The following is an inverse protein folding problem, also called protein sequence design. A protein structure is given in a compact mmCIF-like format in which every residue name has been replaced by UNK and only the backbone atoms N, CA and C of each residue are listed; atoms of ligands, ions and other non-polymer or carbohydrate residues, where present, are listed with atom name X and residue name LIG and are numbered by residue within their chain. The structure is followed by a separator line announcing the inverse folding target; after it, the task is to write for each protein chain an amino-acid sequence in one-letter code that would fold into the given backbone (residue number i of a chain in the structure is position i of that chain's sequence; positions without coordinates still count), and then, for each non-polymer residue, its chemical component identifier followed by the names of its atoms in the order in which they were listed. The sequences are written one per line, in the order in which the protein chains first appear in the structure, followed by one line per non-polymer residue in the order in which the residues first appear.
data_IF_555122095135
#
_entry.id   IF_555122095135
#
_cell.length_a   1.000
_cell.length_b   1.000
_cell.length_c   1.000
_cell.angle_alpha   90.00
_cell.angle_beta   90.00
_cell.angle_gamma   90.00
#
_symmetry.space_group_name_H-M   'P 1'
#
loop_
_entity.id
_entity.type
_entity.pdbx_description
1 polymer ?
#
# COMPACT_ATOMS: atom_id res chain seq x y z
N UNK A 1 1.18 -24.57 -9.83
CA UNK A 1 1.88 -23.73 -8.89
C UNK A 1 0.93 -24.27 -7.40
N UNK A 2 1.56 -24.74 -6.53
CA UNK A 2 0.82 -25.27 -5.48
C UNK A 2 0.54 -24.33 -4.40
N UNK A 3 -0.82 -24.10 -3.95
CA UNK A 3 -1.53 -23.01 -3.08
C UNK A 3 -0.86 -22.82 -1.86
N UNK A 4 0.09 -24.00 -1.74
CA UNK A 4 1.10 -23.36 -0.25
C UNK A 4 1.94 -22.14 -1.00
N UNK A 5 2.41 -22.05 -2.38
CA UNK A 5 3.61 -21.07 -2.46
C UNK A 5 2.92 -20.04 -2.93
N UNK A 6 1.56 -19.82 -3.53
CA UNK A 6 0.91 -18.79 -3.13
C UNK A 6 0.72 -18.11 -2.04
N UNK A 7 0.35 -19.00 -1.32
CA UNK A 7 0.14 -18.69 -0.11
C UNK A 7 1.11 -17.70 0.49
N UNK A 8 2.43 -18.31 0.28
CA UNK A 8 3.43 -17.84 1.09
C UNK A 8 4.29 -16.14 -0.01
N UNK A 9 3.71 -16.05 -1.03
CA UNK A 9 4.04 -15.29 -1.74
C UNK A 9 3.12 -13.98 -1.32
N UNK A 10 2.18 -14.42 -0.94
CA UNK A 10 0.96 -13.34 -0.87
C UNK A 10 0.97 -13.12 0.95
N UNK A 11 1.67 -13.87 1.53
CA UNK A 11 2.12 -13.78 2.57
C UNK A 11 3.41 -12.26 2.63
N UNK A 12 4.32 -12.96 2.27
CA UNK A 12 5.49 -11.83 1.86
C UNK A 12 5.20 -10.88 1.05
N UNK A 13 4.02 -10.84 0.11
CA UNK A 13 3.85 -9.30 -0.35
C UNK A 13 3.24 -8.18 0.83
N UNK A 14 2.47 -9.03 1.45
CA UNK A 14 1.82 -8.46 2.79
C UNK A 14 2.51 -7.58 3.63
N UNK A 15 3.58 -8.66 4.48
CA UNK A 15 4.49 -8.03 4.90
C UNK A 15 5.45 -6.82 4.20
N UNK A 16 5.82 -6.77 3.05
CA UNK A 16 6.50 -5.98 2.49
C UNK A 16 6.12 -4.82 2.37
N UNK A 17 4.62 -4.73 1.82
CA UNK A 17 3.94 -3.75 1.57
C UNK A 17 3.20 -3.41 2.69
N UNK A 18 2.82 -3.68 3.45
CA UNK A 18 2.09 -3.45 5.08
C UNK A 18 3.65 -2.53 5.51
N UNK A 19 5.16 -3.07 5.69
CA UNK A 19 6.29 -2.41 6.31
C UNK A 19 6.74 -1.14 5.92
N UNK A 20 6.41 -1.32 4.47
CA UNK A 20 6.43 -0.29 3.88
C UNK A 20 5.58 1.31 3.49
N UNK A 21 4.62 1.06 3.88
CA UNK A 21 3.30 1.41 3.93
C UNK A 21 3.24 2.58 5.49
N UNK A 22 3.71 1.36 6.59
CA UNK A 22 4.07 2.24 7.91
C UNK A 22 4.83 2.71 8.08
N UNK A 23 6.37 2.48 7.69
CA UNK A 23 6.91 3.77 7.21
C UNK A 23 7.14 4.43 6.92
N UNK A 24 6.50 4.74 6.00
CA UNK A 24 5.97 5.64 4.81
C UNK A 24 5.41 6.73 5.71
N UNK A 25 4.37 6.01 5.85
CA UNK A 25 3.10 6.98 6.71
C UNK A 25 4.06 7.67 7.86
N UNK A 26 4.49 7.05 8.74
CA UNK A 26 4.96 7.40 9.84
C UNK A 26 6.20 8.56 9.21
N UNK A 27 6.66 7.98 8.46
CA UNK A 27 7.63 9.68 7.55
C UNK A 27 6.84 10.81 7.45
N UNK A 28 5.70 10.43 6.86
CA UNK A 28 5.04 11.59 6.26
C UNK A 28 4.34 12.52 7.61
N UNK A 29 3.56 11.75 8.58
CA UNK A 29 3.26 12.11 9.46
C UNK A 29 4.43 13.16 10.26
N UNK A 30 5.66 12.89 10.99
CA UNK A 30 6.72 12.99 11.81
C UNK A 30 7.21 14.49 10.92
N UNK A 31 8.11 13.66 9.36
CA UNK A 31 8.58 14.51 8.73
C UNK A 31 8.35 14.62 7.20
N UNK A 32 7.75 15.27 6.92
CA UNK A 32 6.61 15.35 5.89
C UNK A 32 7.67 15.96 4.39
N UNK A 33 8.17 17.16 5.06
CA UNK A 33 9.31 17.36 3.91
C UNK A 33 10.41 16.77 3.62
N UNK A 34 11.13 16.12 4.86
CA UNK A 34 12.00 15.00 4.03
C UNK A 34 11.22 13.51 3.20
N UNK A 35 10.31 13.58 3.51
CA UNK A 35 9.77 12.16 2.51
C UNK A 35 9.54 13.36 1.24
N UNK A 36 9.07 14.16 0.74
CA UNK A 36 8.46 14.61 -0.29
C UNK A 36 10.39 14.93 -0.72
N UNK A 37 11.38 15.28 -0.30
CA UNK A 37 12.74 15.79 -0.56
C UNK A 37 12.58 13.71 -1.31
N UNK A 38 13.19 13.33 -0.45
CA UNK A 38 12.99 11.32 -0.62
C UNK A 38 12.75 11.10 -2.07
N UNK A 39 11.54 11.38 -2.54
CA UNK A 39 10.45 11.50 -3.64
C UNK A 39 11.27 12.42 -4.62
N UNK A 40 12.07 12.84 -4.31
CA UNK A 40 12.65 14.19 -5.28
C UNK A 40 12.14 15.25 -5.62
N UNK A 41 11.08 15.69 -5.16
CA UNK A 41 9.97 17.33 -4.33
C UNK A 41 10.95 17.99 -4.15
N UNK A 42 11.83 18.78 -5.02
CA UNK A 42 12.58 19.59 -4.58
C UNK A 42 12.66 20.84 -3.75
N UNK A 43 11.26 21.16 -4.22
CA UNK A 43 10.76 23.26 -3.41
C UNK A 43 9.37 22.38 -2.71
N UNK A 44 9.19 22.58 -1.43
CA UNK A 44 8.35 22.41 -0.27
C UNK A 44 7.51 23.67 -0.08
N UNK A 45 6.59 23.52 -0.77
CA UNK A 45 5.50 24.85 -0.56
C UNK A 45 3.99 24.95 0.04
N UNK A 46 3.41 25.16 0.50
CA UNK A 46 2.48 25.67 1.74
C UNK A 46 2.36 24.80 3.18
N UNK A 47 1.13 24.59 3.43
CA UNK A 47 1.31 23.81 4.62
C UNK A 47 0.59 22.50 4.31
N UNK A 48 1.63 21.99 5.12
CA UNK A 48 2.19 20.12 5.26
C UNK A 48 1.44 20.05 5.91
N UNK A 49 0.49 20.10 6.31
CA UNK A 49 -0.96 19.40 7.44
C UNK A 49 -1.33 18.07 6.73
N UNK A 50 -2.22 18.38 5.45
CA UNK A 50 -2.68 17.76 4.51
C UNK A 50 -1.97 16.77 4.42
N UNK A 51 -0.27 16.93 4.08
CA UNK A 51 0.65 15.54 4.02
C UNK A 51 0.72 14.92 5.15
N UNK A 52 0.31 15.32 6.52
CA UNK A 52 0.29 14.36 7.41
C UNK A 52 -0.90 13.59 7.54
N UNK A 53 -1.85 14.40 7.12
CA UNK A 53 -2.76 13.88 6.71
C UNK A 53 -3.32 12.30 6.28
N UNK A 54 -2.43 12.56 4.87
CA UNK A 54 -2.37 11.70 3.50
C UNK A 54 -1.34 10.52 4.53
N UNK A 55 -0.48 10.64 4.97
CA UNK A 55 0.40 9.99 6.24
C UNK A 55 -0.16 9.22 7.07
N UNK A 56 -1.66 9.73 7.39
CA UNK A 56 -1.93 8.73 8.80
C UNK A 56 -2.84 7.74 8.19
N UNK A 57 -3.05 7.98 6.59
CA UNK A 57 -4.26 7.20 6.39
C UNK A 57 -3.06 6.11 5.66
N UNK A 58 -2.14 6.06 4.97
CA UNK A 58 -0.92 5.69 4.17
C UNK A 58 -0.48 4.59 5.76
N UNK A 59 -0.20 5.43 7.12
CA UNK A 59 0.30 4.03 7.96
C UNK A 59 -0.90 3.02 8.13
N UNK A 60 -2.31 3.77 8.24
CA UNK A 60 -3.76 3.30 8.76
C UNK A 60 -3.41 1.74 7.52
N UNK A 61 -3.47 1.89 6.65
CA UNK A 61 -2.88 0.69 5.66
C UNK A 61 -2.05 -0.42 5.73
N UNK A 62 -1.28 0.42 6.24
CA UNK A 62 0.15 -0.89 6.47
C UNK A 62 -0.43 -1.48 8.26
N UNK A 63 -0.83 -0.54 9.12
CA UNK A 63 -0.94 -1.23 10.02
C UNK A 63 -2.03 -2.11 9.74
N UNK A 64 -2.92 -1.78 8.64
CA UNK A 64 -3.75 -3.62 8.52
C UNK A 64 -3.33 -4.53 8.16
N UNK A 65 -2.34 -4.23 7.16
CA UNK A 65 -1.99 -5.50 6.81
C UNK A 65 -0.97 -6.41 7.64
N UNK A 66 -0.33 -5.59 8.54
CA UNK A 66 0.77 -6.10 9.61
C UNK A 66 -0.22 -7.23 10.98
N UNK A 67 -1.70 -6.29 10.74
CA UNK A 67 -2.58 -6.83 12.06
C UNK A 67 -3.05 -8.09 11.24
N UNK A 68 -3.21 -8.07 9.89
CA UNK A 68 -3.64 -9.29 9.21
C UNK A 68 -2.64 -10.46 9.19
N UNK A 69 -1.79 -9.85 8.92
CA UNK A 69 -0.44 -10.67 8.58
C UNK A 69 -0.66 -11.61 10.46
N UNK A 70 -0.42 -10.77 11.41
CA UNK A 70 -0.19 -11.14 12.76
C UNK A 70 -1.13 -12.33 13.01
N UNK A 71 -3.01 -11.99 12.76
CA UNK A 71 -3.88 -12.37 12.71
C UNK A 71 -3.32 -14.28 12.18
N UNK A 72 -2.95 -13.89 10.85
CA UNK A 72 -3.11 -15.36 9.98
C UNK A 72 -1.87 -16.26 10.80
N UNK A 73 -0.53 -15.34 11.94
CA UNK A 73 0.53 -15.96 12.42
C UNK A 73 0.02 -16.95 13.78
N UNK A 74 -1.24 -16.25 14.08
CA UNK A 74 -1.77 -16.75 15.24
C UNK A 74 -2.63 -17.78 15.12
N UNK A 75 -3.50 -17.85 14.23
CA UNK A 75 -4.85 -18.74 13.88
C UNK A 75 -4.50 -19.65 12.77
N UNK A 76 -3.48 -19.67 11.71
CA UNK A 76 -3.21 -20.14 10.58
C UNK A 76 -4.57 -19.80 9.55
N UNK A 77 -5.44 -18.70 10.17
CA UNK A 77 -6.69 -18.52 9.16
C UNK A 77 -6.32 -17.15 8.19
N UNK A 78 -6.15 -17.68 6.96
CA UNK A 78 -5.97 -16.50 5.97
C UNK A 78 -7.02 -15.64 5.42
N UNK A 79 -8.20 -15.40 6.00
CA UNK A 79 -9.50 -14.67 6.05
C UNK A 79 -8.99 -13.40 5.57
N UNK A 80 -8.32 -13.12 6.93
CA UNK A 80 -8.22 -11.86 7.50
C UNK A 80 -7.35 -11.40 6.45
N UNK A 81 -6.67 -12.02 6.11
CA UNK A 81 -5.66 -11.13 4.92
C UNK A 81 -5.94 -11.02 3.42
N UNK A 82 -6.61 -12.09 3.14
CA UNK A 82 -7.79 -12.03 2.23
C UNK A 82 -8.59 -11.01 1.85
N UNK A 83 -8.94 -10.60 3.03
CA UNK A 83 -10.11 -9.78 3.12
C UNK A 83 -9.09 -7.98 3.21
N UNK A 84 -7.78 -8.33 3.83
CA UNK A 84 -7.02 -6.86 3.57
C UNK A 84 -6.43 -6.92 2.03
N UNK A 85 -5.85 -7.67 1.00
CA UNK A 85 -5.56 -7.77 0.08
C UNK A 85 -6.79 -7.25 -1.15
N UNK A 86 -8.07 -7.30 -0.33
CA UNK A 86 -9.03 -7.42 -1.75
C UNK A 86 -9.28 -5.73 -1.18
N UNK A 87 -9.80 -4.64 0.05
CA UNK A 87 -9.88 -3.97 0.35
C UNK A 87 -8.80 -2.59 -0.19
N UNK A 88 -7.50 -3.44 -0.16
CA UNK A 88 -6.17 -2.40 -0.33
C UNK A 88 -6.02 -2.40 -1.65
N UNK A 89 -6.31 -3.29 -2.58
CA UNK A 89 -6.79 -2.95 -4.43
C UNK A 89 -7.46 -1.99 -4.62
N UNK A 90 -8.40 -1.44 -3.36
CA UNK A 90 -9.70 -0.34 -4.16
C UNK A 90 -8.83 0.98 -3.61
N UNK A 91 -8.24 0.82 -2.61
CA UNK A 91 -7.13 2.17 -2.45
C UNK A 91 -6.64 2.41 -3.21
N UNK A 92 -5.37 1.13 -3.14
CA UNK A 92 -4.57 1.54 -4.35
C UNK A 92 -4.99 2.26 -5.56
N UNK A 93 -6.12 1.70 -6.17
CA UNK A 93 -6.05 2.15 -7.77
C UNK A 93 -6.91 3.54 -7.46
N UNK A 94 -7.56 3.47 -6.20
CA UNK A 94 -8.17 5.12 -5.87
C UNK A 94 -6.70 6.30 -5.67
N UNK A 95 -5.88 6.09 -5.07
CA UNK A 95 -4.79 6.75 -4.39
C UNK A 95 -3.76 6.72 -5.91
N UNK A 96 -3.44 5.72 -6.69
CA UNK A 96 -2.63 5.96 -8.24
C UNK A 96 -3.49 6.41 -9.17
N UNK A 97 -4.78 6.36 -9.20
CA UNK A 97 -5.77 7.02 -10.11
C UNK A 97 -5.71 8.86 -10.11
N UNK A 98 -6.14 8.83 -8.77
CA UNK A 98 -5.71 10.25 -8.85
C UNK A 98 -4.57 11.02 -8.57
N UNK A 99 -3.21 10.35 -8.01
CA UNK A 99 -2.16 10.97 -8.73
C UNK A 99 -1.79 10.82 -10.00
N UNK A 100 -1.94 10.05 -10.59
CA UNK A 100 -1.89 9.99 -12.35
C UNK A 100 -2.89 11.12 -12.64
N UNK A 101 -4.17 11.75 -12.75
CA UNK A 101 -4.96 12.59 -12.92
C UNK A 101 -3.90 13.54 -12.12
N UNK A 102 -3.87 13.68 -11.39
CA UNK A 102 -3.02 15.36 -10.74
C UNK A 102 -1.78 15.67 -11.29
N UNK A 103 -1.03 14.42 -11.66
CA UNK A 103 -0.10 14.80 -12.43
C UNK A 103 -0.08 15.59 -13.49
N UNK A 104 -1.25 14.99 -14.54
CA UNK A 104 -1.64 15.13 -15.73
C UNK A 104 -2.11 16.70 -16.07
N UNK A 105 -2.76 17.03 -14.86
CA UNK A 105 -3.37 18.31 -14.29
C UNK A 105 -2.58 19.15 -13.83
N UNK A 106 -1.13 19.05 -13.93
CA UNK A 106 -0.01 19.78 -13.57
C UNK A 106 -0.44 20.42 -11.98
N UNK A 107 -1.41 19.52 -11.27
CA UNK A 107 -1.40 19.93 -9.85
C UNK A 107 -0.64 19.56 -8.65
N UNK A 108 0.17 18.02 -9.10
CA UNK A 108 1.66 17.40 -8.24
C UNK A 108 2.71 17.29 -10.12
N UNK A 109 3.88 17.61 -8.76
CA UNK A 109 5.09 17.40 -9.65
C UNK A 109 5.16 15.71 -10.36
N UNK A 110 6.51 15.64 -11.46
CA UNK A 110 6.46 14.05 -12.03
C UNK A 110 6.39 13.69 -10.72
N UNK A 111 7.17 13.63 -9.92
CA UNK A 111 8.07 12.86 -8.73
C UNK A 111 6.93 12.20 -8.48
N UNK A 112 5.43 12.22 -7.83
CA UNK A 112 4.77 11.23 -7.71
C UNK A 112 4.26 10.55 -8.75
N UNK A 113 4.77 10.22 -9.40
CA UNK A 113 4.52 9.36 -10.87
C UNK A 113 5.27 7.68 -10.09
N UNK A 114 5.77 7.91 -8.92
CA UNK A 114 6.56 6.66 -8.41
C UNK A 114 5.44 5.88 -7.20
N UNK A 115 4.51 6.92 -6.99
CA UNK A 115 3.18 6.58 -6.69
C UNK A 115 2.30 5.95 -7.09
N UNK A 116 2.28 6.86 -8.12
CA UNK A 116 1.10 5.75 -9.39
C UNK A 116 1.42 4.59 -9.57
N UNK A 117 2.79 4.41 -9.83
CA UNK A 117 3.38 3.10 -10.11
C UNK A 117 3.82 2.09 -8.83
N UNK A 118 3.74 2.37 -8.25
CA UNK A 118 4.06 1.49 -6.99
C UNK A 118 2.68 1.29 -6.73
N UNK A 119 1.49 1.76 -6.72
CA UNK A 119 -0.11 1.32 -6.38
C UNK A 119 -0.49 0.60 -7.05
N UNK A 120 -0.45 0.87 -8.46
CA UNK A 120 -0.81 -0.07 -9.50
C UNK A 120 -0.39 -0.94 -9.69
N UNK A 121 1.26 -1.99 -9.54
CA UNK A 121 1.98 -2.26 -9.41
C UNK A 121 1.58 -3.46 -8.76
N UNK A 122 1.52 -2.58 -7.46
CA UNK A 122 0.80 -3.66 -6.06
C UNK A 122 -0.67 -4.35 -6.00
N UNK A 123 -1.37 -3.20 -6.81
CA UNK A 123 -2.64 -3.76 -6.72
C UNK A 123 -3.07 -5.09 -7.69
N UNK A 124 -2.32 -4.79 -8.78
CA UNK A 124 -2.03 -5.96 -9.93
C UNK A 124 -1.67 -7.12 -9.15
N UNK A 125 -0.72 -7.18 -8.40
CA UNK A 125 0.05 -7.85 -7.99
C UNK A 125 -0.70 -9.13 -6.88
N UNK A 126 -1.91 -7.90 -6.02
CA UNK A 126 -2.53 -8.28 -5.20
C UNK A 126 -3.88 -9.18 -6.24
N UNK A 127 -4.24 -8.35 -6.85
CA UNK A 127 -5.19 -9.09 -7.61
C UNK A 127 -5.15 -10.28 -8.34
N UNK A 128 -3.53 -10.25 -9.06
CA UNK A 128 -3.50 -11.87 -9.54
C UNK A 128 -3.22 -12.50 -8.36
N UNK A 129 -2.74 -12.66 -7.09
CA UNK A 129 -2.61 -13.47 -6.23
C UNK A 129 -3.51 -14.21 -6.04
N UNK A 130 -5.01 -13.13 -5.59
CA UNK A 130 -6.30 -13.60 -5.26
C UNK A 130 -7.04 -14.46 -6.79
N UNK A 131 -6.68 -14.02 -7.45
CA UNK A 131 -7.08 -15.05 -8.44
C UNK A 131 -6.57 -16.30 -8.72
N UNK A 132 -5.18 -16.18 -8.54
CA UNK A 132 -4.84 -17.75 -8.03
C UNK A 132 -5.25 -18.64 -7.27
N UNK A 133 -6.07 -17.92 -5.85
CA UNK A 133 -6.85 -18.55 -4.53
C UNK A 133 -6.03 -18.76 -3.75
N UNK A 134 -5.15 -17.65 -3.22
CA UNK A 134 -4.89 -16.76 -2.49
C UNK A 134 -5.64 -17.20 -1.00
N UNK A 135 -5.31 -17.82 0.14
CA UNK A 135 -5.78 -18.03 1.14
C UNK A 135 -7.51 -18.23 0.85
N UNK A 136 -7.85 -19.08 -0.10
CA UNK A 136 -8.88 -19.85 0.03
C UNK A 136 -8.64 -21.20 0.51
N UNK A 137 -9.89 -21.07 1.65
CA UNK A 137 -10.06 -22.19 2.87
C UNK A 137 -10.33 -23.46 2.00
N UNK A 138 -9.48 -24.11 1.28
CA UNK A 138 -10.04 -25.39 1.36
C UNK A 138 -10.78 -26.37 2.29
N UNK A 139 -12.01 -26.07 1.80
CA UNK A 139 -13.24 -26.83 2.89
C UNK A 139 -13.21 -27.95 2.42
#
# INVERSE_FOLDING_TARGET
MQTKTINQLAVGLSCTAGALDFCAGLGFIGAPALMLRLMGVKEVYGDLVYLRFVGAFVFAVGTSYLWAWRGWRLTGKGTLLRATLEITIIFRLAAGAFAAWAILRGWLVPAWASVTFIDFGLAVTQAWLLRRGAFLSSE
#
